data_IF_346762310063
#
_entry.id   IF_346762310063
#
_cell.length_a   1.000
_cell.length_b   1.000
_cell.length_c   1.000
_cell.angle_alpha   90.00
_cell.angle_beta   90.00
_cell.angle_gamma   90.00
#
_symmetry.space_group_name_H-M   'P 1'
#
loop_
_entity.id
_entity.type
_entity.pdbx_description
1 polymer ?
#
# COMPACT_ATOMS: atom_id res chain seq x y z
N UNK A 1 8.64 -18.83 -2.77
CA UNK A 1 9.01 -17.81 -1.64
C UNK A 1 7.97 -17.41 -1.24
N UNK A 2 7.88 -16.84 0.42
CA UNK A 2 7.08 -16.38 1.17
C UNK A 2 7.02 -14.89 1.04
N UNK A 3 5.17 -14.09 1.20
CA UNK A 3 5.62 -13.00 0.56
C UNK A 3 6.37 -11.99 2.11
N UNK A 4 6.69 -12.34 2.93
CA UNK A 4 7.48 -11.49 3.96
C UNK A 4 9.39 -12.09 3.49
N UNK A 5 9.38 -13.07 2.71
CA UNK A 5 10.72 -13.19 2.57
C UNK A 5 11.78 -11.83 2.43
N UNK A 6 12.75 -11.57 2.87
CA UNK A 6 13.65 -10.77 2.84
C UNK A 6 14.75 -11.38 1.58
N UNK A 7 14.95 -11.01 0.44
CA UNK A 7 16.09 -11.47 -0.33
C UNK A 7 16.85 -10.20 -1.02
N UNK A 8 18.68 -10.83 -0.82
CA UNK A 8 19.13 -9.44 -1.43
C UNK A 8 18.83 -8.95 -3.09
N UNK A 9 18.35 -10.03 -3.94
CA UNK A 9 18.38 -10.01 -5.49
C UNK A 9 16.40 -10.27 -5.99
N UNK A 10 15.55 -9.88 -5.17
CA UNK A 10 14.21 -10.35 -5.30
C UNK A 10 13.01 -9.21 -4.67
N UNK A 11 12.25 -8.71 -5.02
CA UNK A 11 11.03 -7.03 -4.34
C UNK A 11 10.21 -8.38 -4.52
N UNK A 12 9.01 -8.29 -3.71
CA UNK A 12 7.85 -8.64 -3.50
C UNK A 12 6.83 -8.01 -3.81
N UNK A 13 5.93 -8.06 -5.07
CA UNK A 13 4.89 -7.25 -5.25
C UNK A 13 3.51 -7.97 -4.98
N UNK A 14 2.41 -7.03 -4.29
CA UNK A 14 1.69 -7.88 -4.65
C UNK A 14 0.68 -7.78 -5.20
N UNK A 15 -0.26 -8.81 -5.86
CA UNK A 15 -0.66 -8.36 -7.64
C UNK A 15 -2.09 -7.46 -7.64
N UNK A 16 -2.62 -6.69 -6.43
CA UNK A 16 -3.74 -6.30 -6.62
C UNK A 16 -3.48 -4.88 -7.29
N UNK A 17 -2.23 -4.19 -7.10
CA UNK A 17 -2.13 -3.03 -7.65
C UNK A 17 -2.11 -2.70 -9.26
N UNK A 18 -1.50 -3.76 -9.69
CA UNK A 18 -1.49 -4.31 -11.15
C UNK A 18 -3.04 -5.08 -12.13
N UNK A 19 -3.79 -5.39 -10.90
CA UNK A 19 -5.28 -5.49 -10.93
C UNK A 19 -5.73 -4.53 -11.31
N UNK A 20 -5.74 -3.44 -10.71
CA UNK A 20 -6.13 -1.96 -10.30
C UNK A 20 -5.50 -0.95 -11.47
N UNK A 21 -4.84 -1.97 -12.70
CA UNK A 21 -4.54 -1.04 -13.86
C UNK A 21 -3.30 -0.23 -13.64
N UNK A 22 -2.61 -0.47 -12.62
CA UNK A 22 -0.97 0.47 -12.06
C UNK A 22 0.07 -0.52 -12.94
N UNK A 23 1.21 0.31 -13.16
CA UNK A 23 2.20 -0.47 -13.41
C UNK A 23 3.41 0.18 -13.06
N UNK A 24 4.32 -0.28 -12.52
CA UNK A 24 5.65 0.25 -11.92
C UNK A 24 6.52 1.51 -12.52
N UNK A 25 6.59 2.47 -12.11
CA UNK A 25 6.58 3.15 -10.29
C UNK A 25 5.21 3.28 -10.94
N UNK A 26 4.78 3.59 -9.51
CA UNK A 26 3.75 3.64 -8.92
C UNK A 26 3.38 5.24 -9.03
N UNK A 27 2.32 6.08 -8.91
CA UNK A 27 1.93 7.34 -8.60
C UNK A 27 1.98 7.70 -7.52
N UNK A 28 2.69 9.05 -7.70
CA UNK A 28 3.29 10.40 -7.19
C UNK A 28 2.51 9.87 -5.45
N UNK A 29 1.59 9.81 -4.83
CA UNK A 29 1.16 9.77 -3.59
C UNK A 29 1.01 8.16 -3.10
N UNK A 30 1.30 7.12 -4.15
CA UNK A 30 1.52 6.19 -3.29
C UNK A 30 2.92 5.66 -3.50
N UNK A 31 3.86 6.38 -3.77
CA UNK A 31 4.77 6.06 -3.81
C UNK A 31 5.41 7.24 -2.39
N UNK A 32 4.65 8.32 -2.59
CA UNK A 32 5.35 9.24 -0.82
C UNK A 32 4.82 8.47 0.28
N UNK A 33 3.72 7.51 0.28
CA UNK A 33 2.84 6.55 1.14
C UNK A 33 3.78 5.84 1.75
N UNK A 34 4.62 4.93 0.74
CA UNK A 34 5.21 3.94 1.14
C UNK A 34 6.75 4.45 1.27
N UNK A 35 7.44 5.85 0.68
CA UNK A 35 8.41 5.74 1.39
C UNK A 35 8.24 6.71 3.04
N UNK A 36 7.56 7.34 3.26
CA UNK A 36 7.09 8.29 4.27
C UNK A 36 6.82 7.23 5.30
N UNK A 37 5.74 5.94 5.17
CA UNK A 37 5.87 4.64 6.32
C UNK A 37 6.46 3.61 6.22
N UNK A 38 7.78 3.65 5.33
CA UNK A 38 8.50 2.53 5.40
C UNK A 38 7.94 0.94 5.35
N UNK A 39 6.48 1.31 4.94
CA UNK A 39 5.69 -0.18 5.09
C UNK A 39 6.29 -0.51 3.45
N UNK A 40 6.05 -2.55 3.86
CA UNK A 40 6.38 -3.15 2.08
C UNK A 40 5.19 -2.98 1.81
N UNK A 41 5.05 -2.94 -0.36
CA UNK A 41 4.12 -2.93 -0.88
C UNK A 41 2.83 -4.08 -0.53
N UNK A 42 3.44 -5.08 -0.23
CA UNK A 42 2.88 -6.70 0.25
C UNK A 42 2.04 -6.33 1.25
N UNK A 43 2.69 -5.89 2.54
CA UNK A 43 2.02 -5.59 3.92
C UNK A 43 0.67 -4.94 3.79
N UNK A 44 0.42 -4.55 2.65
CA UNK A 44 -1.16 -3.40 2.93
C UNK A 44 -2.12 -4.20 2.19
N UNK A 45 -3.21 -4.50 2.83
CA UNK A 45 -4.14 -5.12 3.06
C UNK A 45 -5.20 -4.25 1.80
N UNK A 46 -5.91 -5.02 1.12
CA UNK A 46 -6.67 -4.65 -0.53
C UNK A 46 -7.59 -3.63 -0.43
N UNK A 47 -7.92 -3.17 1.10
CA UNK A 47 -8.75 -2.03 1.39
C UNK A 47 -7.69 -0.74 1.48
N UNK A 48 -7.14 -0.62 2.13
CA UNK A 48 -5.52 0.26 1.83
C UNK A 48 -5.36 0.74 0.34
N UNK A 49 -5.05 -0.18 -0.20
CA UNK A 49 -4.33 -0.23 -1.71
C UNK A 49 -5.52 0.24 -2.90
N UNK A 50 -6.97 0.15 -2.42
CA UNK A 50 -8.45 0.84 -2.77
C UNK A 50 -8.15 2.32 -2.51
N UNK A 51 -8.05 2.74 -1.14
CA UNK A 51 -8.42 3.90 -0.89
C UNK A 51 -6.95 4.83 -1.52
N UNK A 52 -5.96 4.22 -1.43
CA UNK A 52 -4.99 5.02 -2.21
C UNK A 52 -5.10 5.35 -3.68
N UNK A 53 -5.79 4.07 -4.26
CA UNK A 53 -6.04 4.08 -5.88
C UNK A 53 -7.07 4.98 -6.27
N UNK A 54 -8.18 5.36 -5.26
CA UNK A 54 -9.62 5.65 -5.59
C UNK A 54 -8.49 7.23 -5.48
N UNK A 55 -7.68 7.08 -4.03
CA UNK A 55 -7.55 9.13 -4.11
C UNK A 55 -6.71 9.57 -5.15
N UNK A 56 -5.94 8.38 -5.72
CA UNK A 56 -5.00 9.16 -7.13
C UNK A 56 -6.31 9.39 -8.40
N UNK A 57 -6.96 8.67 -8.45
CA UNK A 57 -7.34 8.52 -9.56
C UNK A 57 -8.72 10.07 -9.21
N UNK A 58 -8.92 10.56 -8.06
CA UNK A 58 -9.66 11.56 -7.38
C UNK A 58 -8.75 12.79 -8.11
N UNK A 59 -7.58 12.74 -7.47
CA UNK A 59 -5.91 13.90 -7.56
C UNK A 59 -5.86 13.94 -9.28
N UNK A 60 -5.88 12.79 -10.02
CA UNK A 60 -5.73 13.16 -11.58
C UNK A 60 -6.41 13.29 -12.26
N UNK A 61 -7.93 13.25 -12.00
CA UNK A 61 -9.13 13.81 -12.87
C UNK A 61 -9.66 15.52 -12.16
N UNK A 62 -9.69 15.72 -11.09
CA UNK A 62 -10.01 16.55 -10.85
C UNK A 62 -9.41 17.84 -10.16
N UNK A 63 -7.87 17.13 -10.18
CA UNK A 63 -6.67 18.28 -9.83
C UNK A 63 -6.61 18.68 -8.67
N UNK A 64 -7.42 17.89 -7.36
CA UNK A 64 -7.63 17.98 -6.38
C UNK A 64 -6.17 18.15 -5.65
N UNK A 65 -5.81 19.48 -4.54
CA UNK A 65 -4.42 19.41 -3.85
C UNK A 65 -4.72 18.02 -2.53
N UNK A 66 -4.79 16.74 -3.07
CA UNK A 66 -4.52 16.05 -1.71
C UNK A 66 -2.97 15.67 -1.36
N UNK A 67 -2.57 15.34 -0.30
CA UNK A 67 -1.37 15.03 0.14
C UNK A 67 -1.27 13.95 1.59
N UNK A 68 -0.86 13.82 1.73
CA UNK A 68 -0.05 12.85 3.13
C UNK A 68 -0.24 13.14 4.26
N UNK A 69 -1.02 14.67 4.62
CA UNK A 69 -1.53 15.40 6.01
C UNK A 69 -2.34 14.75 5.63
N UNK A 70 -3.83 15.49 4.41
CA UNK A 70 -4.76 14.99 4.54
C UNK A 70 -5.38 13.86 4.31
N UNK A 71 -4.75 12.51 3.96
CA UNK A 71 -4.61 11.29 4.35
C UNK A 71 -4.94 10.99 5.76
N UNK A 72 -3.53 11.23 6.25
CA UNK A 72 -3.58 11.12 7.84
C UNK A 72 -4.96 11.49 8.60
N UNK A 73 -4.97 12.89 8.46
CA UNK A 73 -6.67 13.56 9.06
C UNK A 73 -8.42 13.06 8.72
N UNK A 74 -7.98 11.59 7.51
CA UNK A 74 -9.09 11.00 7.27
C UNK A 74 -8.87 9.55 7.75
N UNK A 75 -7.84 8.88 7.56
CA UNK A 75 -7.44 7.45 8.24
C UNK A 75 -6.28 7.71 9.09
N UNK A 76 -6.64 6.17 9.96
CA UNK A 76 -6.25 5.80 10.51
C UNK A 76 -5.40 4.50 10.05
N UNK A 77 -4.09 4.62 10.51
CA UNK A 77 -2.83 3.14 10.08
C UNK A 77 -3.39 2.21 10.89
N UNK A 78 -3.96 1.07 10.66
CA UNK A 78 -4.50 0.11 11.67
C UNK A 78 -3.32 -0.84 11.09
N UNK A 79 -2.70 -1.81 12.19
CA UNK A 79 -1.83 -2.61 12.26
C UNK A 79 -3.05 -4.20 12.37
N UNK A 80 -2.90 -5.29 11.66
CA UNK A 80 -3.79 -6.20 11.70
C UNK A 80 -2.87 -7.91 11.86
N UNK A 81 -2.75 -8.58 12.70
CA UNK A 81 -1.88 -9.95 12.22
C UNK A 81 -1.30 -9.74 13.57
N UNK A 82 -0.29 -11.00 14.06
CA UNK A 82 0.12 -11.52 15.33
C UNK A 82 1.54 -12.12 14.55
N UNK A 83 2.67 -12.19 15.57
CA UNK A 83 3.54 -12.45 15.52
C UNK A 83 4.40 -12.74 14.29
N UNK A 84 4.93 -11.39 14.06
CA UNK A 84 5.83 -11.24 12.51
C UNK A 84 5.50 -10.66 11.29
N UNK A 85 3.86 -11.00 11.36
CA UNK A 85 3.23 -11.23 10.21
C UNK A 85 1.93 -10.13 9.78
N UNK A 86 2.73 -8.92 10.57
CA UNK A 86 2.22 -7.14 10.08
C UNK A 86 1.48 -7.04 9.31
N UNK A 87 0.22 -6.65 8.86
CA UNK A 87 -0.46 -6.21 7.80
C UNK A 87 -1.14 -4.33 8.26
N UNK A 88 -1.66 -3.98 7.05
CA UNK A 88 -1.78 -2.47 7.00
C UNK A 88 -2.77 -2.23 6.50
N UNK A 89 -3.54 -1.78 7.21
CA UNK A 89 -5.29 -1.38 6.16
C UNK A 89 -5.61 0.02 7.17
N UNK A 90 -6.21 1.03 5.99
CA UNK A 90 -6.65 2.38 6.53
C UNK A 90 -7.81 2.00 7.24
N UNK A 91 -8.10 2.82 8.94
CA UNK A 91 -9.19 2.65 9.56
C UNK A 91 -9.89 3.99 9.23
N UNK A 92 -11.52 4.27 8.94
CA UNK A 92 -11.63 6.04 9.10
C UNK A 92 -11.93 6.30 10.25
N UNK A 93 -11.08 7.70 10.18
CA UNK A 93 -11.03 7.97 11.83
C UNK A 93 -13.03 8.23 11.58
N UNK A 94 -13.08 8.24 13.39
CA UNK A 94 -14.72 8.67 13.49
C UNK A 94 -14.88 9.98 13.50
N UNK A 95 -16.27 10.70 12.88
CA UNK A 95 -16.74 11.95 12.19
C UNK A 95 -16.35 12.24 11.56
N UNK A 96 -15.64 12.24 10.43
CA UNK A 96 -15.11 12.24 9.19
C UNK A 96 -15.78 11.97 8.09
N UNK A 97 -16.45 12.70 7.32
CA UNK A 97 -16.58 12.59 6.09
C UNK A 97 -16.41 11.96 5.05
N UNK A 98 -16.42 10.28 4.87
CA UNK A 98 -15.14 9.44 4.08
C UNK A 98 -15.60 9.41 2.68
N UNK A 99 -14.54 10.25 2.35
CA UNK A 99 -14.51 10.64 0.53
C UNK A 99 -14.62 9.44 0.05
N UNK A 100 -13.96 7.94 0.96
CA UNK A 100 -14.07 6.56 -0.17
C UNK A 100 -15.07 5.70 0.53
N UNK A 101 -16.57 5.32 -0.03
CA UNK A 101 -17.15 4.32 0.89
C UNK A 101 -16.94 2.90 -0.15
N UNK A 102 -17.50 1.88 0.85
CA UNK A 102 -17.00 0.31 -0.16
C UNK A 102 -16.12 -0.08 0.05
N UNK A 103 -15.11 0.43 0.42
CA UNK A 103 -13.96 -0.33 0.22
C UNK A 103 -13.22 -1.70 1.02
N UNK A 104 -14.73 -2.14 2.01
CA UNK A 104 -14.35 -2.85 2.60
C UNK A 104 -14.58 -4.50 2.57
N UNK A 105 -14.61 -5.12 0.79
CA UNK A 105 -14.64 -5.75 0.35
C UNK A 105 -13.82 -6.43 0.76
N UNK A 106 -14.11 -7.88 1.58
CA UNK A 106 -12.88 -8.83 2.03
C UNK A 106 -12.15 -9.87 0.67
N UNK A 107 -11.69 -9.54 0.59
CA UNK A 107 -10.51 -10.27 -0.56
C UNK A 107 -9.43 -11.72 0.43
N UNK A 108 -10.43 -12.87 0.55
CA UNK A 108 -9.34 -13.44 1.38
C UNK A 108 -8.36 -14.23 0.83
N UNK A 109 -8.43 -14.21 -0.52
CA UNK A 109 -6.95 -14.48 -1.06
C UNK A 109 -5.85 -14.16 -1.47
N UNK A 110 -6.17 -12.27 -1.48
CA UNK A 110 -5.29 -11.75 -1.95
C UNK A 110 -3.62 -11.74 -1.14
N UNK A 111 -3.74 -12.47 -0.13
CA UNK A 111 -2.76 -12.95 0.98
C UNK A 111 -1.51 -13.98 0.26
N UNK A 112 -2.04 -14.66 -1.15
CA UNK A 112 -1.73 -15.60 -1.26
C UNK A 112 -1.42 -15.35 -3.39
N UNK A 113 -1.51 -13.65 -3.30
CA UNK A 113 -1.31 -12.88 -4.76
C UNK A 113 -0.13 -12.55 -4.97
N UNK A 114 0.91 -12.35 -4.70
CA UNK A 114 1.91 -11.70 -5.47
C UNK A 114 2.97 -12.49 -6.64
N UNK A 115 4.40 -11.75 -7.33
CA UNK A 115 4.54 -11.91 -7.41
C UNK A 115 6.20 -11.38 -7.10
N UNK A 116 7.68 -12.11 -7.22
CA UNK A 116 8.81 -11.78 -7.08
C UNK A 116 9.26 -10.68 -8.50
N UNK A 117 9.75 -9.51 -8.53
CA UNK A 117 10.73 -9.50 -9.92
C UNK A 117 12.54 -9.14 -8.84
N UNK A 118 12.93 -9.03 -10.14
CA UNK A 118 14.28 -9.02 -9.97
C UNK A 118 15.02 -7.15 -9.36
N UNK A 119 15.55 -7.12 -8.31
CA UNK A 119 15.48 -5.12 -8.07
C UNK A 119 16.16 -4.73 -8.65
N UNK A 120 17.18 -5.00 -9.68
CA UNK A 120 17.96 -4.85 -10.71
C UNK A 120 17.18 -4.68 -12.01
N UNK A 121 16.36 -5.11 -12.45
CA UNK A 121 15.45 -4.73 -13.75
C UNK A 121 14.13 -4.11 -13.17
N UNK A 122 14.49 -3.11 -12.10
CA UNK A 122 13.24 -1.94 -11.84
C UNK A 122 13.91 -0.52 -11.95
N UNK A 123 13.70 0.80 -11.87
CA UNK A 123 14.35 1.75 -11.09
C UNK A 123 14.08 1.58 -9.87
N UNK A 124 15.42 1.91 -9.68
CA UNK A 124 15.47 2.31 -8.04
C UNK A 124 15.00 0.74 -6.74
N UNK A 125 15.05 -0.06 -7.57
CA UNK A 125 14.57 -1.28 -7.12
C UNK A 125 15.55 -1.79 -5.71
N UNK A 126 16.65 -0.79 -5.44
CA UNK A 126 17.49 -1.16 -4.34
C UNK A 126 16.78 -0.19 -2.92
N UNK A 127 16.41 0.56 -3.23
CA UNK A 127 15.65 1.77 -2.66
C UNK A 127 14.38 1.44 -1.94
N UNK A 128 13.71 -0.09 -2.20
CA UNK A 128 12.61 -0.45 -2.27
C UNK A 128 12.42 -1.08 -1.04
N UNK A 129 10.73 -0.98 0.00
CA UNK A 129 10.68 -1.67 1.00
C UNK A 129 10.69 -2.95 1.02
N UNK A 130 12.00 -3.62 1.21
CA UNK A 130 11.72 -5.03 0.87
C UNK A 130 11.88 -5.85 2.47
N UNK A 131 12.00 -5.27 3.76
CA UNK A 131 11.42 -5.93 4.71
C UNK A 131 10.28 -5.84 5.91
N UNK A 132 9.35 -6.70 5.93
CA UNK A 132 8.38 -6.29 7.01
C UNK A 132 8.58 -5.59 8.08
N UNK A 133 7.68 -4.28 8.28
CA UNK A 133 7.62 -3.78 9.75
C UNK A 133 6.81 -3.67 10.59
N UNK A 134 6.97 -3.67 11.52
CA UNK A 134 5.88 -4.11 12.66
C UNK A 134 5.11 -2.92 12.96
N UNK A 135 5.61 -1.70 13.00
CA UNK A 135 4.81 -0.36 12.76
C UNK A 135 4.99 0.44 11.95
N UNK A 136 3.96 0.76 11.48
CA UNK A 136 3.91 1.92 10.22
C UNK A 136 3.80 3.59 10.79
N UNK A 137 4.54 4.14 10.45
CA UNK A 137 4.75 5.92 10.76
C UNK A 137 3.87 6.47 9.92
N UNK A 138 2.72 6.90 10.92
CA UNK A 138 1.64 7.78 10.19
C UNK A 138 1.63 9.08 11.08
#
# INVERSE_FOLDING_TARGET
MKSDVVSPTWVCFPALPFLLGYSYPFPDLIQRFFTFTGISYNQVMPMLWRVLHTIEQIISNERIDFNLSKLSYLYSLVTHGSHGSHRFLFNAKPHQPLPILKTTQNDSRWKNQFFFVRWDSIPQGDSLPKKWILKGRI
#
